data_IF_488737800298
#
_entry.id   IF_488737800298
#
_cell.length_a   1.000
_cell.length_b   1.000
_cell.length_c   1.000
_cell.angle_alpha   90.00
_cell.angle_beta   90.00
_cell.angle_gamma   90.00
#
_symmetry.space_group_name_H-M   'P 1'
#
loop_
_entity.id
_entity.type
_entity.pdbx_description
1 polymer ?
#
# COMPACT_ATOMS: atom_id res chain seq x y z
N UNK A 1 9.14 -23.78 -8.96
CA UNK A 1 8.08 -23.16 -8.57
C UNK A 1 8.40 -21.48 -9.01
N UNK A 2 7.31 -20.65 -9.48
CA UNK A 2 7.73 -19.08 -9.69
C UNK A 2 6.46 -18.38 -8.87
N UNK A 3 7.32 -17.01 -8.94
CA UNK A 3 6.20 -16.18 -7.75
C UNK A 3 5.01 -15.88 -8.41
N UNK A 4 4.50 -15.18 -7.76
CA UNK A 4 3.17 -14.15 -8.28
C UNK A 4 3.72 -13.10 -9.16
N UNK A 5 3.29 -13.63 -10.76
CA UNK A 5 3.40 -12.11 -11.65
C UNK A 5 3.84 -10.91 -11.34
N UNK A 6 4.45 -10.48 -11.13
CA UNK A 6 4.61 -8.46 -10.73
C UNK A 6 4.34 -8.28 -9.75
N UNK A 7 4.09 -9.08 -8.48
CA UNK A 7 4.15 -9.44 -7.14
C UNK A 7 5.42 -9.98 -6.37
N UNK A 8 6.20 -8.78 -5.81
CA UNK A 8 7.50 -9.11 -5.14
C UNK A 8 6.70 -9.15 -3.32
N UNK A 9 8.27 -9.02 -2.61
CA UNK A 9 8.09 -8.63 -1.51
C UNK A 9 8.20 -7.84 -1.11
N UNK A 10 8.90 -6.43 -2.03
CA UNK A 10 8.97 -5.32 -1.72
C UNK A 10 7.17 -4.88 -2.15
N UNK A 11 6.66 -5.24 -2.79
CA UNK A 11 5.74 -4.58 -2.98
C UNK A 11 4.17 -5.14 -2.66
N UNK A 12 4.29 -6.48 -2.12
CA UNK A 12 2.76 -7.24 -1.88
C UNK A 12 2.21 -6.93 -0.80
N UNK A 13 0.88 -6.66 -0.42
CA UNK A 13 -0.10 -5.66 0.08
C UNK A 13 -0.85 -6.72 1.01
N UNK A 14 -1.50 -7.47 -0.31
CA UNK A 14 -2.74 -8.18 0.14
C UNK A 14 -2.34 -9.76 -0.63
N UNK A 15 -2.67 -11.19 0.72
CA UNK A 15 -2.27 -12.48 0.36
C UNK A 15 -3.62 -13.13 0.45
N UNK A 16 -4.50 -13.94 -0.47
CA UNK A 16 -5.20 -14.95 -0.05
C UNK A 16 -4.37 -16.18 0.25
N UNK A 17 -5.10 -16.73 1.21
CA UNK A 17 -4.85 -18.63 1.01
C UNK A 17 -6.27 -19.04 1.55
N UNK A 18 -6.08 -20.61 1.53
CA UNK A 18 -7.43 -21.25 1.20
C UNK A 18 -8.59 -20.85 2.56
N UNK A 19 -8.29 -20.24 4.16
CA UNK A 19 -8.67 -20.01 5.07
C UNK A 19 -9.09 -18.11 5.43
N UNK A 20 -8.67 -17.34 4.58
CA UNK A 20 -8.83 -16.10 4.78
C UNK A 20 -7.59 -15.10 4.24
N UNK A 21 -7.16 -14.44 4.50
CA UNK A 21 -5.74 -13.28 3.97
C UNK A 21 -5.31 -12.70 4.53
N UNK A 22 -4.20 -12.17 4.31
CA UNK A 22 -3.24 -10.96 4.67
C UNK A 22 -3.14 -9.72 4.43
N UNK A 23 -3.72 -8.90 5.25
CA UNK A 23 -3.80 -7.43 4.29
C UNK A 23 -2.44 -6.53 5.33
N UNK A 24 -1.79 -5.75 4.03
CA UNK A 24 -0.72 -4.55 5.15
C UNK A 24 -1.81 -3.14 5.26
N UNK A 25 -1.52 -2.87 6.34
CA UNK A 25 -2.88 -1.96 6.78
C UNK A 25 -1.55 -0.87 7.73
N UNK A 26 -1.73 0.30 7.41
CA UNK A 26 -1.21 1.34 7.94
C UNK A 26 0.17 1.46 8.36
N UNK A 27 0.52 2.55 9.28
CA UNK A 27 1.69 2.67 9.92
C UNK A 27 2.40 2.43 11.40
N UNK A 28 3.06 1.97 11.60
CA UNK A 28 4.10 1.52 11.17
C UNK A 28 3.74 0.27 10.18
N UNK A 29 4.26 -0.65 9.16
CA UNK A 29 3.71 -1.62 8.62
C UNK A 29 3.12 -2.28 9.24
N UNK A 30 1.98 -2.59 9.38
CA UNK A 30 1.38 -3.52 10.54
C UNK A 30 0.49 -4.39 8.93
N UNK A 31 0.44 -5.86 9.47
CA UNK A 31 -0.58 -6.67 8.82
C UNK A 31 -1.06 -7.20 9.77
N UNK A 32 -2.43 -7.80 8.95
CA UNK A 32 -3.76 -8.07 9.69
C UNK A 32 -3.92 -9.70 8.61
N UNK A 33 -4.03 -10.98 9.79
CA UNK A 33 -4.83 -12.05 9.20
C UNK A 33 -6.07 -11.74 9.13
N UNK A 34 -6.92 -12.20 8.43
CA UNK A 34 -8.49 -11.88 8.44
C UNK A 34 -9.10 -13.58 8.18
N UNK A 35 -9.81 -14.12 8.74
CA UNK A 35 -10.41 -15.29 8.83
C UNK A 35 -11.37 -15.36 7.10
N UNK A 36 -11.79 -16.43 6.83
CA UNK A 36 -12.67 -16.72 5.44
C UNK A 36 -13.91 -15.86 5.96
N UNK A 37 -14.90 -15.34 6.69
CA UNK A 37 -15.90 -14.30 6.67
C UNK A 37 -15.37 -12.92 6.73
N UNK A 38 -14.26 -12.80 6.98
CA UNK A 38 -13.27 -11.57 6.65
C UNK A 38 -13.50 -10.78 8.08
N UNK A 39 -13.50 -11.31 9.03
CA UNK A 39 -13.01 -10.91 10.52
C UNK A 39 -11.89 -11.12 10.48
N UNK A 40 -11.17 -9.71 10.88
CA UNK A 40 -9.61 -10.04 11.88
C UNK A 40 -9.10 -11.09 12.74
N UNK A 41 -8.42 -11.49 12.79
CA UNK A 41 -7.95 -13.13 13.81
C UNK A 41 -6.39 -12.77 14.08
N UNK A 42 -5.64 -12.05 13.55
CA UNK A 42 -4.61 -11.75 14.05
C UNK A 42 -4.16 -10.35 13.80
N UNK A 43 -2.74 -10.08 14.38
CA UNK A 43 -2.02 -8.88 14.05
C UNK A 43 -0.49 -8.65 14.04
N UNK A 44 0.34 -8.55 13.03
CA UNK A 44 1.44 -9.09 13.00
C UNK A 44 2.10 -7.44 12.91
N UNK A 45 3.56 -7.59 13.07
CA UNK A 45 4.39 -6.16 12.57
C UNK A 45 5.28 -6.57 11.97
N UNK A 46 5.42 -5.57 10.41
CA UNK A 46 6.78 -5.72 9.85
C UNK A 46 7.65 -5.31 10.29
N UNK A 47 8.75 -6.13 10.03
CA UNK A 47 10.32 -5.69 10.78
C UNK A 47 11.56 -5.54 9.51
N UNK A 48 10.97 -6.37 8.43
CA UNK A 48 12.11 -6.23 7.36
C UNK A 48 11.31 -6.66 5.88
N UNK A 49 11.88 -6.62 4.46
CA UNK A 49 11.27 -7.04 2.97
C UNK A 49 12.38 -7.13 2.61
N UNK A 50 12.67 -8.11 1.53
CA UNK A 50 13.61 -8.11 0.45
C UNK A 50 12.89 -8.93 -0.73
N UNK A 51 13.47 -8.69 -2.02
CA UNK A 51 12.96 -9.07 -3.02
C UNK A 51 11.53 -10.21 -3.37
N UNK A 52 11.80 -10.88 -2.38
CA UNK A 52 10.24 -12.28 -2.41
C UNK A 52 9.69 -12.01 -0.95
N UNK A 53 10.33 -11.58 0.07
CA UNK A 53 9.47 -11.82 1.60
C UNK A 53 9.56 -10.81 2.39
N UNK A 54 8.30 -10.73 2.72
CA UNK A 54 7.87 -9.84 4.02
C UNK A 54 8.09 -10.84 5.51
N UNK A 55 8.78 -9.96 6.47
CA UNK A 55 8.89 -10.15 7.70
C UNK A 55 8.17 -10.04 8.24
N UNK A 56 7.27 -10.34 9.24
CA UNK A 56 6.68 -10.26 10.44
C UNK A 56 6.63 -11.12 11.63
N UNK A 57 5.91 -10.34 12.65
CA UNK A 57 5.93 -11.30 13.77
C UNK A 57 4.79 -10.74 14.81
N UNK A 58 4.40 -11.48 15.45
CA UNK A 58 3.16 -11.52 16.48
C UNK A 58 3.68 -10.58 17.61
N UNK A 59 2.37 -10.30 18.69
CA UNK A 59 2.90 -9.34 19.71
C UNK A 59 3.82 -10.25 21.13
N UNK A 60 4.02 -11.76 20.66
CA UNK A 60 4.45 -12.40 21.34
C UNK A 60 5.65 -12.67 21.12
N UNK A 61 6.51 -12.05 19.69
CA UNK A 61 7.72 -11.87 18.74
C UNK A 61 7.88 -13.64 18.44
N UNK A 62 6.56 -14.01 17.60
CA UNK A 62 6.83 -14.79 17.08
C UNK A 62 6.43 -14.46 15.73
N UNK A 63 7.83 -14.91 14.88
CA UNK A 63 8.10 -14.76 13.64
C UNK A 63 7.49 -15.28 12.41
N UNK A 64 7.44 -14.41 11.27
CA UNK A 64 6.86 -15.49 10.08
C UNK A 64 7.51 -14.50 8.97
N UNK A 65 7.23 -15.60 8.00
CA UNK A 65 7.88 -14.91 6.07
C UNK A 65 6.56 -15.39 5.62
N UNK A 66 6.56 -13.60 4.67
CA UNK A 66 5.13 -13.86 3.87
C UNK A 66 5.81 -14.20 2.31
N UNK A 67 6.29 -15.06 1.97
CA UNK A 67 7.20 -15.77 0.95
C UNK A 67 6.10 -15.12 -0.69
N UNK A 68 6.52 -14.57 -1.71
CA UNK A 68 6.06 -14.64 -2.92
C UNK A 68 6.53 -15.35 -3.64
N UNK A 69 7.89 -15.86 -3.85
CA UNK A 69 8.47 -16.30 -4.70
C UNK A 69 7.91 -17.94 -4.80
N UNK A 70 8.15 -18.47 -3.55
CA UNK A 70 7.25 -19.60 -3.25
C UNK A 70 5.75 -19.81 -2.90
N UNK A 71 5.20 -18.55 -2.35
CA UNK A 71 3.86 -18.63 -2.66
C UNK A 71 3.21 -19.36 -0.87
N UNK A 72 3.97 -18.75 -0.22
CA UNK A 72 3.97 -19.33 0.92
C UNK A 72 4.20 -18.43 2.88
N UNK A 73 2.83 -19.01 3.23
CA UNK A 73 3.27 -18.71 4.50
C UNK A 73 4.00 -19.53 5.94
N UNK A 74 5.54 -18.76 5.88
CA UNK A 74 6.36 -20.08 7.12
C UNK A 74 7.18 -18.99 8.24
N UNK A 75 7.23 -20.14 9.03
CA UNK A 75 8.33 -19.94 10.22
C UNK A 75 9.78 -19.40 9.62
N UNK A 76 10.18 -18.83 10.45
CA UNK A 76 11.65 -18.39 9.54
C UNK A 76 12.59 -20.05 9.78
N UNK A 77 13.15 -19.95 8.44
CA UNK A 77 14.10 -20.94 8.70
C UNK A 77 13.66 -22.79 8.39
N UNK A 78 12.07 -22.34 8.21
CA UNK A 78 11.54 -23.49 7.97
C UNK A 78 11.81 -23.70 6.23
N UNK A 79 11.15 -25.20 6.02
CA UNK A 79 11.30 -25.05 4.52
C UNK A 79 9.99 -24.82 3.69
N UNK A 80 9.66 -24.90 2.65
CA UNK A 80 8.34 -24.31 1.95
C UNK A 80 7.43 -25.57 1.89
N UNK A 81 7.60 -26.67 2.33
CA UNK A 81 6.71 -27.72 2.54
C UNK A 81 6.22 -27.91 3.85
N UNK A 82 6.63 -27.07 4.90
CA UNK A 82 6.16 -26.89 6.07
C UNK A 82 5.51 -25.60 6.45
N UNK A 83 4.87 -25.05 5.05
CA UNK A 83 4.24 -24.38 5.00
C UNK A 83 2.58 -23.86 6.06
N UNK A 84 2.76 -22.69 6.51
CA UNK A 84 1.87 -22.49 7.86
C UNK A 84 0.14 -22.12 6.44
N UNK A 85 0.97 -21.35 5.64
CA UNK A 85 -0.52 -21.38 4.62
C UNK A 85 0.03 -21.63 3.43
N UNK A 86 -0.35 -21.95 1.76
CA UNK A 86 0.09 -21.68 0.98
C UNK A 86 -0.62 -20.88 0.43
N UNK A 87 -0.27 -19.63 -0.47
CA UNK A 87 -1.15 -18.41 -0.67
C UNK A 87 -1.60 -18.99 -2.45
N UNK A 88 -3.19 -18.90 -2.65
CA UNK A 88 -3.61 -19.24 -3.63
C UNK A 88 -3.59 -17.63 -4.61
N UNK A 89 -3.64 -16.16 -3.97
CA UNK A 89 -3.45 -15.01 -4.96
C UNK A 89 -2.56 -14.09 -4.04
N UNK A 90 -1.58 -13.26 -4.29
CA UNK A 90 -0.90 -11.90 -3.71
C UNK A 90 -1.05 -10.61 -5.41
N UNK A 91 -1.51 -9.42 -4.00
CA UNK A 91 -1.75 -8.18 -4.63
C UNK A 91 -0.31 -7.68 -4.34
N UNK A 92 0.22 -6.54 -4.87
CA UNK A 92 0.86 -5.14 -4.76
C UNK A 92 -0.56 -4.23 -4.41
N UNK A 93 -0.10 -2.83 -3.39
CA UNK A 93 -1.11 -2.37 -3.75
C UNK A 93 -1.07 -1.32 -4.44
N UNK A 94 -2.60 -1.46 -5.12
CA UNK A 94 -3.33 -0.64 -6.30
C UNK A 94 -3.47 0.97 -6.19
N UNK A 95 -3.77 1.33 -6.87
CA UNK A 95 -4.76 2.97 -7.21
C UNK A 95 -5.67 2.55 -6.10
N UNK A 96 -6.69 1.38 -5.98
CA UNK A 96 -7.68 1.29 -5.30
C UNK A 96 -7.32 1.44 -3.70
N UNK A 97 -6.52 0.47 -3.25
CA UNK A 97 -6.23 0.64 -1.63
C UNK A 97 -5.09 1.91 -0.71
N UNK A 98 -4.86 2.81 -2.06
CA UNK A 98 -4.03 3.88 -1.12
C UNK A 98 -4.65 4.86 -0.71
N UNK A 99 -4.64 5.42 0.65
CA UNK A 99 -5.34 6.27 1.86
C UNK A 99 -3.93 7.53 1.92
N UNK A 100 -2.57 7.09 1.40
CA UNK A 100 -2.11 8.13 1.90
C UNK A 100 -0.34 8.16 0.69
N UNK A 101 0.14 9.04 0.44
CA UNK A 101 1.10 9.49 -0.78
C UNK A 101 2.20 10.27 0.13
N UNK A 102 3.12 9.98 -0.11
CA UNK A 102 4.47 10.97 0.37
C UNK A 102 5.29 11.10 -0.93
N UNK A 103 5.17 12.22 -1.56
CA UNK A 103 6.34 12.64 -2.50
C UNK A 103 7.33 13.55 -2.30
N UNK A 104 7.88 14.26 -3.24
CA UNK A 104 9.34 14.96 -3.26
C UNK A 104 9.50 15.82 -4.56
N UNK A 105 9.69 17.43 -4.19
CA UNK A 105 10.01 17.89 -5.24
C UNK A 105 11.71 18.05 -5.79
N UNK A 106 11.64 18.84 -6.59
CA UNK A 106 13.33 18.95 -7.43
C UNK A 106 14.15 19.36 -6.19
N UNK A 107 13.42 20.10 -5.25
CA UNK A 107 14.39 20.48 -3.81
C UNK A 107 14.29 19.26 -2.55
N UNK A 108 14.30 18.55 -2.46
CA UNK A 108 14.00 17.36 -1.89
C UNK A 108 13.29 17.55 -0.73
N UNK A 109 11.97 18.52 -0.85
CA UNK A 109 11.59 18.56 -0.37
C UNK A 109 9.76 18.11 0.04
N UNK A 110 9.23 17.63 1.19
CA UNK A 110 8.80 16.79 1.24
C UNK A 110 7.21 17.53 1.39
N UNK A 111 6.04 16.79 0.42
CA UNK A 111 4.22 16.93 0.07
C UNK A 111 4.10 15.46 0.70
N UNK A 112 3.02 15.43 1.14
CA UNK A 112 1.90 14.52 1.32
C UNK A 112 0.35 14.75 0.68
N UNK A 113 -0.10 13.76 0.42
CA UNK A 113 -1.49 13.30 0.35
C UNK A 113 -2.05 12.24 1.12
N UNK A 114 -3.49 13.14 1.92
CA UNK A 114 -4.13 12.00 2.40
C UNK A 114 -5.57 11.86 2.72
N UNK A 115 -6.37 10.83 2.19
CA UNK A 115 -7.61 10.07 2.11
C UNK A 115 -7.79 10.87 3.17
N UNK A 116 -9.30 11.87 3.40
CA UNK A 116 -10.17 12.09 4.26
C UNK A 116 -11.18 11.46 4.54
N UNK A 117 -11.16 10.54 5.45
CA UNK A 117 -12.31 9.63 5.93
C UNK A 117 -13.44 9.42 5.48
N UNK A 118 -14.27 8.40 4.98
CA UNK A 118 -15.69 8.80 4.43
C UNK A 118 -16.05 9.01 3.19
N UNK A 119 -15.16 9.91 2.86
CA UNK A 119 -15.44 10.98 1.37
C UNK A 119 -14.38 10.65 0.39
N UNK A 120 -14.79 11.23 -0.45
CA UNK A 120 -14.21 10.75 -2.29
C UNK A 120 -13.18 12.06 -2.10
N UNK A 121 -13.38 12.69 -0.64
CA UNK A 121 -11.99 13.84 -0.25
C UNK A 121 -10.75 13.64 0.06
N UNK A 122 -9.53 14.24 0.21
CA UNK A 122 -8.33 14.01 -0.13
C UNK A 122 -8.05 15.49 0.41
N UNK A 123 -6.81 15.39 1.48
CA UNK A 123 -5.45 16.44 1.94
C UNK A 123 -4.76 16.45 0.83
N UNK A 124 -4.31 17.20 0.12
CA UNK A 124 -3.07 17.88 -0.33
C UNK A 124 -1.94 18.65 0.52
N UNK A 125 -0.87 18.50 0.79
CA UNK A 125 -0.49 19.49 1.30
C UNK A 125 1.18 19.46 0.57
N UNK A 126 1.35 20.66 -0.10
CA UNK A 126 2.27 21.02 -1.04
C UNK A 126 4.11 21.16 0.00
N UNK A 127 5.00 20.83 -0.49
CA UNK A 127 5.95 20.74 -0.40
C UNK A 127 6.69 22.59 0.69
N UNK A 128 6.79 22.40 2.04
CA UNK A 128 6.88 23.53 2.37
C UNK A 128 5.90 24.02 2.90
N UNK A 129 4.68 24.05 2.90
CA UNK A 129 3.65 24.59 3.34
C UNK A 129 2.34 23.79 4.30
N UNK A 130 2.20 24.38 5.05
CA UNK A 130 1.76 24.03 5.89
C UNK A 130 -0.12 23.88 6.09
N UNK A 131 -0.91 24.15 5.34
CA UNK A 131 -2.04 24.01 4.79
C UNK A 131 -2.32 23.32 4.13
N UNK A 132 -3.10 22.40 3.82
CA UNK A 132 -3.87 21.13 2.93
C UNK A 132 -4.60 22.11 2.08
N UNK A 133 -4.50 21.90 1.09
CA UNK A 133 -5.82 21.94 -0.25
C UNK A 133 -6.43 20.30 -0.02
N UNK A 134 -7.77 20.80 -0.60
CA UNK A 134 -9.43 19.67 -0.18
C UNK A 134 -9.31 19.12 -1.75
N UNK A 135 -8.61 17.67 -2.00
CA UNK A 135 -8.96 17.46 -3.43
C UNK A 135 -10.14 16.58 -3.35
N UNK A 136 -11.27 16.10 -4.39
CA UNK A 136 -12.00 15.60 -4.47
C UNK A 136 -11.55 14.53 -5.59
N UNK A 137 -11.58 13.03 -5.45
CA UNK A 137 -11.34 11.96 -5.94
C UNK A 137 -12.40 12.01 -6.96
N UNK A 138 -12.54 11.44 -8.51
CA UNK A 138 -13.38 11.69 -9.19
C UNK A 138 -12.91 9.99 -10.04
N UNK A 139 -11.96 9.54 -9.86
CA UNK A 139 -11.48 8.16 -10.66
C UNK A 139 -10.28 7.02 -9.54
N UNK A 140 -10.31 6.20 -9.65
CA UNK A 140 -9.25 5.31 -9.34
C UNK A 140 -8.61 4.28 -10.27
N UNK A 141 -8.26 3.57 -10.45
CA UNK A 141 -8.11 2.32 -11.47
C UNK A 141 -6.83 1.51 -10.52
N UNK A 142 -6.32 0.40 -11.08
CA UNK A 142 -5.37 -0.33 -10.68
C UNK A 142 -3.79 0.22 -10.26
N UNK A 143 -3.44 1.54 -10.46
CA UNK A 143 -2.18 1.89 -10.21
C UNK A 143 -2.37 3.16 -9.92
N UNK A 144 -3.35 3.74 -10.26
CA UNK A 144 -3.70 5.57 -9.67
C UNK A 144 -4.93 5.90 -8.87
N UNK A 145 -4.76 6.63 -8.08
CA UNK A 145 -6.04 8.15 -7.63
C UNK A 145 -6.00 9.35 -8.82
N UNK A 146 -7.04 9.87 -9.12
CA UNK A 146 -7.33 10.66 -9.98
C UNK A 146 -7.98 11.62 -8.75
N UNK A 147 -7.32 12.62 -8.65
CA UNK A 147 -7.78 14.04 -7.58
C UNK A 147 -8.52 15.32 -8.30
N UNK A 148 -9.56 15.79 -8.47
CA UNK A 148 -9.55 17.68 -8.60
C UNK A 148 -10.14 18.49 -7.54
N UNK A 149 -9.94 19.69 -7.83
CA UNK A 149 -9.45 20.48 -6.60
C UNK A 149 -11.52 21.75 -7.19
N UNK A 150 -11.68 21.33 -7.94
CA UNK A 150 -12.66 21.79 -7.99
C UNK A 150 -12.46 22.69 -9.29
N UNK A 151 -11.48 23.33 -9.46
CA UNK A 151 -11.42 24.32 -10.47
C UNK A 151 -10.69 23.39 -11.81
N UNK A 152 -9.90 24.06 -12.54
CA UNK A 152 -9.25 23.25 -13.43
C UNK A 152 -7.84 21.92 -13.36
N UNK A 153 -7.54 21.89 -11.81
CA UNK A 153 -6.43 21.14 -11.15
C UNK A 153 -7.33 19.59 -11.06
N UNK A 154 -5.93 18.70 -11.89
CA UNK A 154 -5.95 17.23 -11.41
C UNK A 154 -5.03 17.13 -11.09
N UNK A 155 -4.76 15.68 -9.99
CA UNK A 155 -3.59 15.20 -9.60
C UNK A 155 -4.06 13.46 -9.40
N UNK A 156 -2.89 13.18 -10.01
CA UNK A 156 -2.33 12.05 -10.38
C UNK A 156 -1.88 11.46 -9.39
N UNK A 157 -2.24 10.19 -8.19
CA UNK A 157 -0.95 10.01 -7.82
C UNK A 157 -0.93 7.86 -8.22
N UNK A 158 0.10 7.91 -9.05
CA UNK A 158 0.55 7.12 -9.72
C UNK A 158 1.48 6.29 -9.27
N UNK A 159 1.39 5.03 -8.52
CA UNK A 159 2.37 3.80 -8.03
C UNK A 159 2.68 2.94 -9.34
N UNK A 160 2.47 3.16 -10.44
CA UNK A 160 2.72 1.97 -11.33
C UNK A 160 4.12 2.90 -11.52
N UNK A 161 4.49 4.56 -12.18
CA UNK A 161 5.29 5.43 -12.82
C UNK A 161 6.23 5.61 -11.28
N UNK A 162 5.68 5.69 -10.21
CA UNK A 162 5.86 5.77 -8.50
C UNK A 162 6.29 7.07 -8.87
N UNK A 163 5.14 8.02 -9.27
CA UNK A 163 5.14 9.77 -9.61
C UNK A 163 3.70 10.52 -8.94
N UNK A 164 3.96 11.43 -8.63
CA UNK A 164 2.35 11.83 -7.98
C UNK A 164 2.72 13.36 -9.49
N UNK A 165 1.75 13.35 -10.09
CA UNK A 165 1.55 14.35 -11.59
C UNK A 165 0.30 15.10 -11.42
N UNK A 166 0.66 16.51 -11.15
CA UNK A 166 -0.13 17.60 -11.04
C UNK A 166 -0.17 18.31 -12.74
N UNK A 167 -1.69 18.52 -12.89
CA UNK A 167 -2.12 18.88 -14.65
C UNK A 167 -2.72 19.89 -14.02
N UNK A 168 -2.32 21.35 -14.83
CA UNK A 168 -3.36 23.18 -14.65
C UNK A 168 -3.21 22.90 -16.33
N UNK A 169 -4.32 23.74 -16.40
CA UNK A 169 -4.23 24.66 -17.29
C UNK A 169 -3.67 24.29 -18.88
N UNK A 170 -2.06 24.88 -18.28
CA UNK A 170 -1.18 25.29 -18.68
C UNK A 170 -0.07 24.88 -18.60
N UNK A 171 0.07 23.57 -17.50
CA UNK A 171 1.29 22.79 -17.10
C UNK A 171 1.09 21.35 -16.57
N UNK A 172 2.12 20.52 -16.37
CA UNK A 172 2.18 19.55 -15.92
C UNK A 172 3.44 19.56 -14.97
N UNK A 173 2.92 19.03 -13.63
CA UNK A 173 4.39 19.27 -12.82
C UNK A 173 4.49 17.47 -12.63
N UNK A 174 5.63 16.77 -12.05
CA UNK A 174 6.05 15.46 -12.02
C UNK A 174 6.56 15.50 -10.97
N UNK A 175 6.37 14.51 -10.02
CA UNK A 175 6.95 14.52 -8.51
C UNK A 175 6.93 12.85 -7.86
N UNK A 176 8.40 12.71 -7.68
CA UNK A 176 8.75 11.44 -7.38
C UNK A 176 7.58 11.01 -5.68
N UNK A 177 7.54 9.81 -6.41
CA UNK A 177 6.43 9.42 -5.31
C UNK A 177 7.66 8.23 -4.31
N UNK A 178 8.17 9.15 -2.68
CA UNK A 178 8.79 8.53 -2.43
C UNK A 178 8.09 7.70 -0.83
N UNK A 179 6.64 7.62 -1.13
CA UNK A 179 6.00 6.85 -0.11
C UNK A 179 4.72 6.72 -0.47
N UNK A 180 4.17 5.30 0.02
CA UNK A 180 2.58 5.03 -0.17
C UNK A 180 2.08 4.00 1.17
N UNK A 181 1.10 4.18 1.51
CA UNK A 181 -0.07 3.58 2.59
C UNK A 181 -1.37 3.16 2.24
N UNK A 182 -1.84 1.72 2.42
CA UNK A 182 -3.28 2.00 2.89
C UNK A 182 -3.68 1.32 3.56
N UNK A 183 -5.00 1.88 3.64
CA UNK A 183 -5.57 1.00 4.75
C UNK A 183 -7.06 1.27 4.69
N UNK A 184 -7.64 -0.19 5.02
CA UNK A 184 -9.11 -0.05 5.07
C UNK A 184 -9.47 -1.08 6.77
N UNK A 185 -9.84 -0.20 7.54
CA UNK A 185 -10.75 -0.51 8.38
C UNK A 185 -11.70 0.71 9.65
N UNK A 186 -12.78 0.85 8.85
CA UNK A 186 -13.65 1.24 10.21
C UNK A 186 -14.08 0.65 10.89
N UNK A 187 -14.33 0.84 12.21
CA UNK A 187 -15.34 0.72 13.00
C UNK A 187 -16.74 1.31 12.66
#
# INVERSE_FOLDING_TARGET
MGGFAGVTGLTVTLIFFASGSFHMIGEPSTWVRKDSSGRIVATYTEYDRDDWSVYVHDQNNARMVLDTWTRTVRYPNSNAEDAIFTMTKAFSITGYGLTYAIYKDFAEREGKIIQVWGEKKWQWTRPGEKNPVIMTEYKRDQWSVYLKDGGSRTLQIDYHTKQVILRGSDYIAKYDLTGAKGYRYRD
#
